data_IF_476772283876
#
_entry.id   IF_476772283876
#
_cell.length_a   1.000
_cell.length_b   1.000
_cell.length_c   1.000
_cell.angle_alpha   90.00
_cell.angle_beta   90.00
_cell.angle_gamma   90.00
#
_symmetry.space_group_name_H-M   'P 1'
#
loop_
_entity.id
_entity.type
_entity.pdbx_description
1 polymer ?
#
# COMPACT_ATOMS: atom_id res chain seq x y z
N UNK A 1 -6.42 -4.39 2.13
CA UNK A 1 -6.48 -2.57 2.37
C UNK A 1 -6.98 -2.67 4.20
N UNK A 2 -6.06 -3.46 4.90
CA UNK A 2 -6.55 -3.99 6.54
C UNK A 2 -5.12 -2.52 7.61
N UNK A 3 -4.93 -2.11 6.83
CA UNK A 3 -3.89 -0.86 7.57
C UNK A 3 -4.11 0.56 8.19
N UNK A 4 -5.72 1.12 7.03
CA UNK A 4 -5.92 2.89 7.25
C UNK A 4 -6.91 2.75 8.76
N UNK A 5 -7.58 1.56 8.91
CA UNK A 5 -8.73 1.79 10.03
C UNK A 5 -7.68 1.47 11.59
N UNK A 6 -6.94 1.91 11.38
CA UNK A 6 -5.84 1.24 12.83
C UNK A 6 -5.74 3.04 13.26
N UNK A 7 -5.31 3.69 12.35
CA UNK A 7 -4.95 4.99 12.30
C UNK A 7 -5.65 5.86 12.63
N UNK A 8 -7.03 5.77 11.90
CA UNK A 8 -7.92 6.56 12.39
C UNK A 8 -8.76 6.45 14.09
N UNK A 9 -8.93 5.10 14.27
CA UNK A 9 -9.28 4.82 15.69
C UNK A 9 -8.41 5.32 16.53
N UNK A 10 -6.75 5.13 16.41
CA UNK A 10 -6.05 6.09 17.51
C UNK A 10 -6.06 7.70 17.46
N UNK A 11 -6.17 8.10 16.52
CA UNK A 11 -6.68 9.58 17.07
C UNK A 11 -7.76 10.23 17.43
N UNK A 12 -8.73 9.15 17.36
CA UNK A 12 -10.43 9.88 17.55
C UNK A 12 -10.28 9.03 19.76
N UNK A 13 -9.60 8.31 19.66
CA UNK A 13 -9.21 7.55 20.78
C UNK A 13 -8.57 8.92 21.90
N UNK A 14 -7.44 9.33 20.87
CA UNK A 14 -6.77 10.25 21.38
C UNK A 14 -7.14 11.49 21.96
N UNK A 15 -7.98 12.07 21.06
CA UNK A 15 -8.78 13.44 21.12
C UNK A 15 -9.68 13.09 22.20
N UNK A 16 -10.64 12.11 22.31
CA UNK A 16 -11.31 11.87 23.88
C UNK A 16 -10.52 11.91 25.03
N UNK A 17 -9.47 10.96 24.75
CA UNK A 17 -8.71 11.15 26.11
C UNK A 17 -8.16 12.74 26.71
N UNK A 18 -7.81 13.14 25.74
CA UNK A 18 -7.52 15.08 25.80
C UNK A 18 -8.28 15.78 26.59
N UNK A 19 -10.04 15.57 26.06
CA UNK A 19 -11.22 16.63 26.11
C UNK A 19 -11.66 15.67 28.15
N UNK A 20 -11.59 14.66 27.82
CA UNK A 20 -12.08 14.28 29.25
C UNK A 20 -10.71 14.72 30.30
N UNK A 21 -9.35 14.36 30.21
CA UNK A 21 -8.53 14.85 30.82
C UNK A 21 -8.83 16.55 31.30
N UNK A 22 -9.24 16.95 30.32
CA UNK A 22 -9.02 19.28 30.52
C UNK A 22 -10.38 18.87 31.52
N UNK A 23 -11.37 18.28 31.16
CA UNK A 23 -12.51 18.37 31.84
C UNK A 23 -12.58 17.48 33.39
N UNK A 24 -11.38 17.01 33.73
CA UNK A 24 -11.16 15.97 34.79
C UNK A 24 -10.28 17.52 35.57
N UNK A 25 -9.43 17.27 34.99
CA UNK A 25 -8.59 18.62 35.78
C UNK A 25 -9.28 20.28 36.08
N UNK A 26 -10.24 20.41 35.06
CA UNK A 26 -10.93 21.58 35.46
C UNK A 26 -11.74 21.23 36.89
N UNK A 27 -12.65 20.14 36.91
CA UNK A 27 -13.51 19.95 37.37
C UNK A 27 -12.83 19.22 39.12
N UNK A 28 -11.63 18.75 39.31
CA UNK A 28 -10.84 18.72 40.05
C UNK A 28 -10.14 20.25 41.17
N UNK A 29 -9.68 20.70 39.89
CA UNK A 29 -9.46 22.01 40.78
C UNK A 29 -10.55 22.73 41.10
N UNK A 30 -11.37 22.85 41.01
CA UNK A 30 -12.84 23.11 41.14
C UNK A 30 -13.48 22.78 42.68
N UNK A 31 -13.37 21.47 42.28
CA UNK A 31 -13.37 20.58 43.75
C UNK A 31 -12.67 20.57 45.02
N UNK A 32 -10.99 20.87 44.63
CA UNK A 32 -10.22 21.10 45.45
C UNK A 32 -10.30 22.45 46.39
N UNK A 33 -10.67 23.53 45.37
CA UNK A 33 -10.91 24.73 45.99
C UNK A 33 -12.41 24.87 46.97
N UNK A 34 -13.21 24.02 46.45
CA UNK A 34 -14.42 23.69 47.48
C UNK A 34 -14.46 23.20 48.21
N UNK A 35 -13.49 21.98 48.10
CA UNK A 35 -12.99 21.16 49.68
C UNK A 35 -12.15 22.09 50.78
N UNK A 36 -11.15 22.35 50.41
CA UNK A 36 -10.11 23.96 51.04
C UNK A 36 -11.51 24.64 51.71
N UNK A 37 -12.61 25.25 51.16
CA UNK A 37 -13.28 26.32 51.48
C UNK A 37 -14.27 25.52 52.92
N UNK A 38 -14.60 24.16 51.92
CA UNK A 38 -15.59 23.47 53.03
C UNK A 38 -14.67 23.01 54.65
N UNK A 39 -13.18 22.46 54.19
CA UNK A 39 -12.32 22.48 55.63
C UNK A 39 -12.24 23.38 56.60
N UNK A 40 -11.84 24.72 55.88
CA UNK A 40 -12.00 25.67 56.66
C UNK A 40 -13.22 26.36 57.42
N UNK A 41 -14.57 26.22 56.57
CA UNK A 41 -15.40 26.53 57.46
C UNK A 41 -15.85 25.14 58.31
N UNK A 42 -15.42 24.00 58.32
CA UNK A 42 -15.50 23.46 59.27
C UNK A 42 -14.97 23.17 60.29
N UNK A 43 -13.52 24.00 60.17
CA UNK A 43 -12.58 24.52 61.57
C UNK A 43 -13.14 26.02 62.04
N UNK A 44 -13.83 26.40 61.52
CA UNK A 44 -14.65 28.11 61.53
C UNK A 44 -15.53 27.62 62.58
N UNK A 45 -16.54 26.42 61.81
CA UNK A 45 -17.10 25.73 63.09
C UNK A 45 -17.39 25.03 64.22
N UNK A 46 -15.76 24.36 64.53
CA UNK A 46 -15.61 23.86 65.31
C UNK A 46 -15.11 25.05 66.59
N UNK A 47 -14.31 25.31 66.02
CA UNK A 47 -14.15 27.22 66.73
C UNK A 47 -15.54 27.41 67.53
N UNK A 48 -16.29 27.91 66.97
CA UNK A 48 -17.53 27.92 67.36
C UNK A 48 -18.16 27.49 68.29
N UNK A 49 -17.99 26.31 68.00
CA UNK A 49 -18.89 25.20 69.02
C UNK A 49 -18.53 24.52 70.33
N UNK A 50 -16.89 24.79 70.40
CA UNK A 50 -16.26 24.67 71.39
C UNK A 50 -15.86 25.53 72.53
N UNK A 51 -16.32 26.86 72.24
CA UNK A 51 -16.38 27.86 73.63
C UNK A 51 -17.52 28.32 74.33
N UNK A 52 -17.36 27.39 74.98
CA UNK A 52 -17.85 27.92 76.41
C UNK A 52 -16.21 27.96 77.35
N UNK A 53 -16.08 28.78 77.53
CA UNK A 53 -14.86 29.28 78.72
C UNK A 53 -14.66 30.83 78.89
N UNK A 54 -14.58 30.92 80.03
CA UNK A 54 -14.47 32.28 80.25
C UNK A 54 -13.03 32.71 81.23
N UNK A 55 -13.17 34.57 80.63
CA UNK A 55 -11.86 35.05 81.21
C UNK A 55 -10.69 35.48 80.82
N UNK A 56 -9.94 36.36 80.50
CA UNK A 56 -8.48 37.17 80.28
C UNK A 56 -8.03 36.14 79.44
N UNK A 57 -8.25 36.87 77.73
CA UNK A 57 -6.78 36.48 77.00
C UNK A 57 -5.71 37.60 77.30
N UNK A 58 -4.57 36.86 77.59
CA UNK A 58 -3.95 38.31 77.93
C UNK A 58 -3.25 38.73 76.49
N UNK A 59 -3.19 40.56 76.80
CA UNK A 59 -2.48 41.11 75.74
C UNK A 59 -1.21 39.88 74.85
N UNK A 60 -0.83 39.23 75.25
CA UNK A 60 0.29 38.83 74.70
C UNK A 60 -0.09 37.67 73.66
N UNK A 61 -1.34 36.92 74.19
CA UNK A 61 -1.40 36.15 72.74
C UNK A 61 -2.40 36.91 72.41
N UNK A 62 -3.14 38.10 72.09
CA UNK A 62 -3.68 38.85 71.03
C UNK A 62 -3.01 39.20 70.23
N UNK A 63 -1.43 39.64 70.84
CA UNK A 63 -0.47 40.09 69.62
C UNK A 63 0.35 39.45 68.98
N UNK A 64 0.44 37.30 69.43
CA UNK A 64 0.72 36.47 68.86
C UNK A 64 -0.26 35.84 68.06
N UNK A 65 -1.07 35.99 67.84
CA UNK A 65 -2.52 36.15 66.91
C UNK A 65 -2.11 37.03 65.53
N UNK A 66 -2.48 38.32 66.31
CA UNK A 66 -2.04 39.20 65.11
C UNK A 66 -0.83 39.17 64.46
N UNK A 67 0.18 38.96 65.52
CA UNK A 67 1.63 38.69 64.44
C UNK A 67 1.56 37.21 63.27
N UNK A 68 0.56 36.19 63.62
CA UNK A 68 -0.06 34.85 63.14
C UNK A 68 -0.56 35.36 61.78
N UNK A 69 -1.87 36.25 61.87
CA UNK A 69 -2.53 36.37 60.93
C UNK A 69 -1.48 37.51 59.61
N UNK A 70 -0.50 38.46 60.03
CA UNK A 70 0.10 39.00 59.22
C UNK A 70 0.76 38.39 58.63
N UNK A 71 1.40 37.10 58.74
CA UNK A 71 2.03 36.33 58.62
C UNK A 71 1.40 35.26 57.07
N UNK A 72 0.18 35.34 57.97
CA UNK A 72 -0.98 34.39 56.80
C UNK A 72 -1.40 35.54 55.68
N UNK A 73 -1.44 36.49 55.91
CA UNK A 73 -1.95 37.36 54.83
C UNK A 73 -1.11 37.88 53.98
N UNK A 74 0.46 37.71 54.19
CA UNK A 74 1.46 37.83 53.53
C UNK A 74 1.75 36.78 52.29
N UNK A 75 1.65 35.21 53.19
CA UNK A 75 1.65 34.58 52.43
C UNK A 75 0.26 33.66 51.26
N UNK A 76 -0.33 34.46 51.68
CA UNK A 76 -1.27 34.37 51.06
C UNK A 76 -1.24 35.63 49.70
N UNK A 77 -1.22 36.30 50.01
CA UNK A 77 -1.05 37.93 48.71
C UNK A 77 0.59 37.31 47.78
N UNK A 78 1.59 36.15 48.81
CA UNK A 78 2.14 35.89 47.79
C UNK A 78 1.80 34.83 47.01
N UNK A 79 1.07 33.79 47.40
CA UNK A 79 0.61 32.67 46.55
C UNK A 79 -0.24 33.14 45.47
N UNK A 80 -1.51 34.13 45.65
CA UNK A 80 -2.44 35.07 44.78
C UNK A 80 -1.29 35.61 43.50
N UNK A 81 0.06 36.10 43.96
CA UNK A 81 1.03 36.64 42.59
C UNK A 81 1.19 35.56 41.82
N UNK A 82 2.28 34.96 42.65
CA UNK A 82 2.67 33.66 42.07
C UNK A 82 1.63 32.62 40.64
N UNK A 83 0.37 32.70 41.71
CA UNK A 83 -0.73 32.01 40.85
C UNK A 83 -1.31 33.10 39.47
N UNK A 84 -1.46 33.96 39.80
CA UNK A 84 -1.51 35.39 38.51
C UNK A 84 -0.18 35.00 37.75
N UNK A 85 0.60 34.80 37.85
CA UNK A 85 1.64 34.79 36.79
C UNK A 85 1.94 33.66 35.98
N UNK A 86 1.38 32.22 36.84
CA UNK A 86 0.93 31.00 36.55
C UNK A 86 0.33 31.09 35.20
N UNK A 87 -0.88 32.04 35.73
CA UNK A 87 -2.00 32.09 34.70
C UNK A 87 -1.90 32.75 33.26
N UNK A 88 -0.96 33.82 33.70
CA UNK A 88 -0.20 34.34 32.42
C UNK A 88 0.82 33.42 31.43
N UNK A 89 1.60 32.68 32.14
CA UNK A 89 2.30 31.78 31.06
C UNK A 89 1.43 31.11 30.83
N UNK A 90 0.73 30.03 31.47
CA UNK A 90 -0.44 28.93 30.68
C UNK A 90 -1.26 30.01 29.70
N UNK A 91 -1.85 30.86 30.38
CA UNK A 91 -2.16 31.90 28.44
C UNK A 91 -1.40 31.89 27.43
N UNK A 92 -0.07 32.48 27.48
CA UNK A 92 1.02 31.91 26.16
C UNK A 92 0.80 30.78 25.48
N UNK A 93 1.26 29.99 26.18
CA UNK A 93 1.68 28.57 25.92
C UNK A 93 0.30 28.00 25.50
N UNK A 94 -1.08 28.58 25.80
CA UNK A 94 -1.91 28.21 25.21
C UNK A 94 -2.43 28.83 23.72
N UNK A 95 -2.13 30.10 23.73
CA UNK A 95 -2.33 31.13 22.23
C UNK A 95 -1.27 30.30 21.37
N UNK A 96 0.50 30.03 21.82
CA UNK A 96 0.84 29.30 20.93
C UNK A 96 0.71 27.71 20.58
N UNK A 97 -0.03 27.21 21.27
CA UNK A 97 -0.33 25.69 20.77
C UNK A 97 -1.56 26.00 19.68
N UNK A 98 -2.10 27.11 20.04
CA UNK A 98 -3.77 27.48 19.11
C UNK A 98 -3.16 27.86 17.69
N UNK A 99 -1.95 28.74 17.63
CA UNK A 99 -1.48 28.58 16.40
C UNK A 99 -0.48 27.47 15.96
N UNK A 100 0.13 26.99 16.67
CA UNK A 100 0.95 25.33 16.17
C UNK A 100 -0.41 24.48 15.49
N UNK A 101 -1.29 24.53 16.25
CA UNK A 101 -2.32 23.65 15.98
C UNK A 101 -3.32 24.10 14.19
N UNK A 102 -3.60 25.70 14.07
CA UNK A 102 -3.94 26.21 12.93
C UNK A 102 -2.68 25.46 11.60
N UNK A 103 -1.44 25.72 11.88
CA UNK A 103 -0.56 25.69 11.15
C UNK A 103 -0.60 24.07 10.53
N UNK A 104 -0.60 23.06 11.31
CA UNK A 104 -0.66 21.62 11.36
C UNK A 104 -1.90 21.40 10.09
N UNK A 105 -3.04 22.21 10.59
CA UNK A 105 -4.48 22.06 10.20
C UNK A 105 -4.41 22.61 8.50
N UNK A 106 -3.64 23.61 8.66
CA UNK A 106 -3.42 23.74 6.94
C UNK A 106 -2.37 22.85 6.22
N UNK A 107 -1.32 22.38 6.76
CA UNK A 107 -0.74 21.52 6.12
C UNK A 107 -1.31 20.43 6.23
N UNK A 108 -1.93 19.96 6.82
CA UNK A 108 -2.98 18.93 6.65
C UNK A 108 -4.01 18.41 5.38
N UNK A 109 -4.37 20.00 4.81
CA UNK A 109 -5.13 20.48 4.02
C UNK A 109 -4.78 20.18 2.85
N UNK A 110 -3.45 20.79 2.73
CA UNK A 110 -2.27 20.98 1.37
C UNK A 110 -1.83 19.42 1.15
N UNK A 111 -1.87 18.46 2.44
CA UNK A 111 -1.44 17.08 1.57
C UNK A 111 -2.70 16.58 1.30
N UNK A 112 -3.63 16.61 2.09
CA UNK A 112 -4.62 16.30 1.18
C UNK A 112 -5.17 16.14 -0.45
N UNK A 113 -4.64 17.63 -0.95
CA UNK A 113 -4.98 17.97 -2.18
C UNK A 113 -3.69 17.44 -2.67
N UNK A 114 -2.70 17.18 -2.22
CA UNK A 114 -1.31 16.70 -3.14
C UNK A 114 -1.97 14.86 -3.36
N UNK A 115 -2.30 14.27 -2.22
CA UNK A 115 -2.63 12.86 -2.19
C UNK A 115 -3.92 12.76 -3.40
N UNK A 116 -5.14 13.82 -3.22
CA UNK A 116 -5.81 13.64 -4.54
C UNK A 116 -5.06 13.31 -5.99
N UNK A 117 -4.54 14.60 -6.04
CA UNK A 117 -4.13 14.48 -7.29
C UNK A 117 -3.22 13.79 -8.13
N UNK A 118 -2.51 13.17 -6.35
CA UNK A 118 -1.64 12.01 -7.10
C UNK A 118 -2.54 10.67 -7.47
N UNK A 119 -3.57 10.28 -6.47
CA UNK A 119 -4.39 9.46 -6.87
C UNK A 119 -5.10 9.45 -8.18
N UNK A 120 -5.57 10.69 -8.83
CA UNK A 120 -6.15 11.15 -10.39
C UNK A 120 -5.07 10.80 -11.35
N UNK A 121 -3.83 11.20 -11.18
CA UNK A 121 -2.68 10.51 -12.19
C UNK A 121 -2.26 9.43 -11.94
N UNK A 122 -2.50 8.72 -10.94
CA UNK A 122 -2.45 7.03 -10.77
C UNK A 122 -3.60 6.30 -11.79
N UNK A 123 -4.32 6.84 -11.35
CA UNK A 123 -5.61 6.44 -12.04
C UNK A 123 -5.97 6.29 -14.01
N UNK A 124 -5.58 7.84 -14.30
CA UNK A 124 -5.00 8.24 -15.68
C UNK A 124 -3.65 7.50 -16.08
N UNK A 125 -2.76 7.09 -15.07
CA UNK A 125 -1.41 6.37 -15.69
C UNK A 125 -1.74 4.75 -16.11
N UNK A 126 -2.38 3.88 -15.31
CA UNK A 126 -3.07 2.90 -15.85
C UNK A 126 -4.24 2.66 -16.44
N UNK A 127 -4.65 4.00 -17.12
CA UNK A 127 -5.67 3.83 -18.19
C UNK A 127 -4.63 3.68 -19.02
N UNK A 128 -3.36 4.52 -19.19
CA UNK A 128 -2.83 4.44 -20.47
C UNK A 128 -1.59 3.69 -20.44
N UNK A 129 -1.51 2.94 -19.86
CA UNK A 129 -0.86 1.96 -19.83
C UNK A 129 -1.57 0.28 -20.09
N UNK A 130 -3.04 0.32 -19.74
CA UNK A 130 -3.99 -0.54 -20.44
C UNK A 130 -4.28 0.10 -21.84
N UNK A 131 -4.11 0.83 -22.38
CA UNK A 131 -4.53 1.59 -24.26
C UNK A 131 -3.21 0.79 -24.98
N UNK A 132 -2.10 1.10 -24.22
CA UNK A 132 -0.85 0.71 -24.24
C UNK A 132 -0.69 -0.79 -24.60
N UNK A 133 -0.86 -1.87 -23.54
CA UNK A 133 -0.85 -3.04 -23.36
C UNK A 133 -1.73 -3.40 -24.90
N UNK A 134 -3.16 -3.03 -25.28
CA UNK A 134 -3.74 -3.56 -25.71
C UNK A 134 -3.18 -3.36 -27.35
N UNK A 135 -2.08 -2.23 -27.39
CA UNK A 135 -1.75 -1.52 -28.72
C UNK A 135 -0.68 -2.18 -29.27
N UNK A 136 -0.01 -2.80 -28.11
CA UNK A 136 1.12 -4.10 -28.52
C UNK A 136 0.83 -4.99 -28.75
N UNK A 137 -0.31 -5.72 -27.82
CA UNK A 137 -1.27 -7.04 -28.44
C UNK A 137 -0.86 -7.21 -29.60
N UNK A 138 -1.41 -6.09 -30.81
CA UNK A 138 -1.33 -6.23 -31.82
C UNK A 138 -0.25 -6.49 -32.94
N UNK A 139 1.01 -5.93 -31.95
CA UNK A 139 2.06 -6.01 -32.33
C UNK A 139 2.67 -7.26 -31.90
N UNK A 140 2.40 -8.01 -30.54
CA UNK A 140 2.87 -8.97 -30.44
C UNK A 140 2.64 -10.45 -31.03
N UNK A 141 4.04 -10.71 -32.20
CA UNK A 141 4.09 -12.27 -32.71
C UNK A 141 3.12 -11.56 -34.21
N UNK A 142 3.79 -10.37 -35.06
CA UNK A 142 2.79 -10.42 -36.30
C UNK A 142 2.12 -12.11 -37.20
N UNK A 143 1.21 -11.65 -37.78
CA UNK A 143 0.73 -12.85 -38.58
C UNK A 143 1.39 -13.18 -39.60
N UNK A 144 1.84 -12.13 -39.88
CA UNK A 144 3.16 -12.24 -41.35
C UNK A 144 4.10 -12.93 -41.23
N UNK A 145 4.49 -12.78 -39.68
CA UNK A 145 5.86 -13.76 -38.99
C UNK A 145 5.49 -14.87 -39.35
N UNK A 146 4.47 -15.70 -38.61
CA UNK A 146 4.32 -16.58 -38.60
C UNK A 146 3.67 -17.31 -40.14
N UNK A 147 2.89 -16.69 -40.47
CA UNK A 147 2.90 -16.82 -42.08
C UNK A 147 4.15 -17.69 -42.65
N UNK A 148 4.89 -16.86 -42.39
CA UNK A 148 6.73 -17.25 -43.28
C UNK A 148 6.80 -18.13 -42.64
N UNK A 149 6.99 -18.67 -41.59
CA UNK A 149 7.46 -19.89 -40.65
C UNK A 149 6.23 -20.96 -41.40
N UNK A 150 5.25 -21.03 -41.27
CA UNK A 150 4.95 -21.99 -41.61
C UNK A 150 4.63 -22.12 -43.50
N UNK A 151 4.46 -21.48 -44.22
CA UNK A 151 5.11 -21.58 -45.69
C UNK A 151 6.16 -22.14 -45.93
N UNK A 152 7.23 -21.66 -45.38
CA UNK A 152 8.80 -22.42 -45.41
C UNK A 152 8.61 -23.82 -45.18
N UNK A 153 8.04 -24.23 -44.00
CA UNK A 153 7.66 -25.66 -43.29
C UNK A 153 7.14 -25.85 -44.12
N UNK A 154 5.86 -25.50 -45.11
CA UNK A 154 5.36 -26.29 -45.90
C UNK A 154 5.74 -26.72 -47.43
N UNK A 155 6.52 -25.66 -47.69
CA UNK A 155 7.38 -25.45 -48.87
C UNK A 155 8.62 -27.00 -48.64
N UNK A 156 9.31 -26.82 -47.51
CA UNK A 156 9.99 -28.12 -47.50
C UNK A 156 9.43 -29.58 -47.32
N UNK A 157 8.43 -29.81 -46.73
CA UNK A 157 7.54 -31.28 -47.33
C UNK A 157 7.19 -31.15 -48.38
N UNK A 158 6.79 -29.82 -48.92
CA UNK A 158 5.96 -29.98 -50.75
C UNK A 158 7.61 -30.58 -51.60
N UNK A 159 8.74 -29.74 -51.57
CA UNK A 159 9.77 -30.51 -51.62
C UNK A 159 10.18 -31.85 -51.85
N UNK A 160 10.53 -32.13 -50.30
CA UNK A 160 10.33 -33.39 -50.44
C UNK A 160 9.69 -34.52 -50.87
N UNK A 161 8.00 -34.41 -51.15
CA UNK A 161 6.76 -35.01 -51.72
C UNK A 161 7.19 -35.14 -52.95
N UNK A 162 7.59 -33.83 -53.64
CA UNK A 162 7.38 -33.96 -55.17
C UNK A 162 8.76 -34.42 -55.57
N UNK A 163 9.55 -34.30 -55.35
CA UNK A 163 11.11 -34.60 -55.91
C UNK A 163 11.58 -35.72 -55.19
N UNK A 164 10.91 -36.46 -54.06
CA UNK A 164 11.28 -37.58 -53.78
C UNK A 164 12.44 -37.65 -53.07
N UNK A 165 12.99 -36.42 -52.54
CA UNK A 165 14.68 -36.59 -52.49
C UNK A 165 14.63 -36.03 -50.57
N UNK A 166 16.20 -36.21 -50.02
CA UNK A 166 16.91 -36.54 -48.73
C UNK A 166 16.27 -35.43 -48.41
N UNK A 167 15.90 -35.05 -46.87
CA UNK A 167 15.42 -34.07 -46.66
C UNK A 167 16.61 -32.70 -46.70
N UNK A 168 17.70 -32.93 -46.61
CA UNK A 168 19.22 -32.11 -46.95
C UNK A 168 18.71 -31.74 -48.19
N UNK A 169 18.20 -32.28 -49.43
CA UNK A 169 18.66 -32.11 -50.57
C UNK A 169 16.83 -31.12 -51.06
N UNK A 170 15.96 -31.22 -50.01
CA UNK A 170 14.68 -30.38 -49.45
C UNK A 170 14.66 -29.10 -49.39
N UNK A 171 16.05 -28.70 -48.03
CA UNK A 171 16.09 -27.70 -47.41
C UNK A 171 16.83 -26.64 -48.53
N UNK A 172 17.61 -27.51 -49.71
CA UNK A 172 18.67 -26.78 -50.60
C UNK A 172 17.92 -25.64 -51.17
N UNK A 173 16.68 -26.96 -52.27
CA UNK A 173 16.16 -26.58 -53.01
C UNK A 173 14.83 -25.55 -52.81
N UNK A 174 14.14 -25.77 -51.45
CA UNK A 174 13.16 -25.06 -51.14
C UNK A 174 13.84 -23.22 -50.84
N UNK A 175 15.42 -23.59 -50.50
CA UNK A 175 15.97 -22.09 -50.62
C UNK A 175 16.01 -21.71 -48.72
N UNK A 176 15.60 -22.57 -47.98
CA UNK A 176 15.46 -22.10 -46.49
C UNK A 176 16.45 -22.63 -45.44
N UNK A 177 17.05 -21.70 -44.84
CA UNK A 177 18.30 -22.58 -43.68
C UNK A 177 17.66 -23.80 -42.78
N UNK A 178 18.32 -24.24 -42.73
CA UNK A 178 17.65 -25.62 -41.48
C UNK A 178 17.93 -24.80 -40.17
N UNK A 179 18.96 -24.13 -39.87
CA UNK A 179 18.89 -23.22 -38.55
C UNK A 179 17.57 -22.70 -38.79
N UNK A 180 16.66 -22.05 -39.44
CA UNK A 180 15.72 -21.27 -39.02
C UNK A 180 14.64 -21.98 -38.81
N UNK A 181 14.04 -23.09 -39.88
CA UNK A 181 13.15 -23.89 -39.53
C UNK A 181 13.42 -24.50 -38.33
N UNK A 182 15.05 -25.02 -37.83
CA UNK A 182 15.02 -25.90 -36.63
C UNK A 182 14.46 -24.82 -34.81
N UNK A 183 14.40 -23.54 -35.55
CA UNK A 183 14.44 -22.45 -34.56
C UNK A 183 12.92 -22.51 -34.09
N UNK A 184 11.92 -22.48 -34.84
CA UNK A 184 10.97 -22.72 -34.89
C UNK A 184 9.66 -23.77 -34.90
N UNK A 185 10.40 -24.59 -35.46
CA UNK A 185 9.83 -26.01 -35.97
C UNK A 185 8.77 -26.42 -35.09
N UNK A 186 8.28 -26.24 -33.56
CA UNK A 186 7.18 -26.45 -32.77
C UNK A 186 6.18 -25.41 -33.05
N UNK A 187 6.35 -24.39 -33.54
CA UNK A 187 5.12 -23.71 -33.83
C UNK A 187 4.52 -23.81 -34.70
N UNK A 188 5.65 -24.52 -35.90
CA UNK A 188 5.17 -25.15 -37.44
C UNK A 188 4.15 -26.42 -37.40
N UNK A 189 4.97 -27.35 -36.34
CA UNK A 189 4.70 -28.93 -36.11
C UNK A 189 3.23 -28.55 -35.29
N UNK A 190 2.71 -27.45 -34.16
CA UNK A 190 1.64 -27.52 -33.28
C UNK A 190 0.99 -26.73 -34.10
N UNK A 191 0.79 -26.10 -35.17
CA UNK A 191 -0.34 -25.65 -36.09
C UNK A 191 -1.22 -26.65 -36.93
N UNK A 192 -0.03 -27.64 -37.02
CA UNK A 192 -0.57 -28.89 -37.77
C UNK A 192 -0.87 -30.08 -37.11
N UNK A 193 -0.61 -30.23 -36.33
CA UNK A 193 -1.00 -31.22 -34.92
C UNK A 193 -2.22 -30.94 -34.11
N UNK A 194 -2.57 -29.96 -34.22
CA UNK A 194 -3.22 -29.31 -33.34
C UNK A 194 -3.59 -27.36 -33.49
N UNK A 195 -3.91 -27.09 -34.25
CA UNK A 195 -4.27 -25.30 -34.86
C UNK A 195 -4.80 -24.86 -33.74
N UNK A 196 -6.15 -25.41 -32.78
CA UNK A 196 -6.87 -24.13 -31.74
C UNK A 196 -5.65 -24.42 -30.60
N UNK A 197 -5.16 -24.88 -30.19
CA UNK A 197 -3.93 -25.37 -29.30
C UNK A 197 -2.62 -23.87 -29.63
N UNK A 198 -2.41 -24.07 -30.98
CA UNK A 198 -1.70 -22.56 -31.39
C UNK A 198 -2.34 -21.52 -31.04
N UNK A 199 -3.78 -21.26 -31.36
CA UNK A 199 -4.69 -20.11 -30.86
C UNK A 199 -4.61 -19.58 -29.45
N UNK A 200 -4.36 -20.92 -28.71
CA UNK A 200 -4.10 -20.75 -27.24
C UNK A 200 -3.23 -20.27 -26.68
N UNK A 201 -2.40 -20.68 -27.11
CA UNK A 201 -0.89 -19.80 -26.79
C UNK A 201 -0.38 -18.76 -27.69
N UNK A 202 -1.06 -18.32 -28.40
CA UNK A 202 -1.13 -16.57 -29.43
C UNK A 202 -1.56 -15.83 -28.41
N UNK A 203 -3.22 -16.56 -27.71
CA UNK A 203 -3.65 -15.92 -26.69
C UNK A 203 -3.20 -15.50 -25.25
N UNK A 204 -2.24 -16.34 -24.85
CA UNK A 204 -1.92 -16.07 -23.74
C UNK A 204 -0.93 -14.93 -23.23
N UNK A 205 -1.24 -14.12 -22.16
CA UNK A 205 -0.31 -12.89 -21.96
C UNK A 205 0.68 -12.82 -21.55
N UNK A 206 1.62 -14.55 -21.32
CA UNK A 206 2.81 -14.05 -20.90
C UNK A 206 3.74 -14.64 -22.29
N UNK A 207 3.28 -14.79 -23.08
CA UNK A 207 4.02 -14.75 -24.87
C UNK A 207 4.68 -13.40 -25.21
N UNK A 208 5.57 -13.19 -25.05
CA UNK A 208 6.09 -11.52 -26.08
C UNK A 208 6.99 -11.88 -26.96
N UNK A 209 7.41 -12.83 -27.57
CA UNK A 209 8.14 -12.94 -28.34
C UNK A 209 7.83 -14.53 -29.06
N UNK A 210 8.49 -14.40 -30.42
CA UNK A 210 8.32 -15.72 -31.57
C UNK A 210 9.09 -16.86 -30.63
N UNK A 211 10.37 -16.34 -29.84
CA UNK A 211 11.10 -17.11 -29.27
C UNK A 211 10.35 -17.66 -27.70
N UNK A 212 9.79 -16.85 -27.28
CA UNK A 212 9.26 -17.43 -26.14
C UNK A 212 7.93 -18.61 -26.40
N UNK A 213 6.66 -17.83 -27.44
CA UNK A 213 6.20 -18.93 -28.47
C UNK A 213 6.47 -20.40 -28.62
N UNK A 214 7.50 -20.39 -28.82
CA UNK A 214 8.14 -21.30 -29.83
C UNK A 214 8.14 -22.21 -28.55
N UNK A 215 8.98 -21.89 -27.43
CA UNK A 215 8.81 -22.45 -25.88
C UNK A 215 7.39 -23.01 -25.51
N UNK A 216 6.88 -22.51 -25.71
CA UNK A 216 5.41 -22.26 -25.16
C UNK A 216 4.83 -23.28 -26.08
N UNK A 217 4.95 -23.75 -27.23
CA UNK A 217 4.48 -24.85 -28.15
C UNK A 217 5.34 -26.30 -28.09
N UNK A 218 7.01 -25.79 -27.86
CA UNK A 218 7.37 -27.47 -27.25
C UNK A 218 6.94 -27.88 -26.16
N UNK A 219 6.30 -27.07 -25.26
CA UNK A 219 5.56 -27.78 -24.07
C UNK A 219 4.65 -28.70 -24.55
N UNK A 220 3.88 -27.46 -25.18
CA UNK A 220 2.83 -28.22 -25.45
C UNK A 220 2.35 -29.47 -26.11
N UNK A 221 3.43 -29.85 -27.44
CA UNK A 221 3.67 -30.57 -27.89
C UNK A 221 3.92 -32.19 -27.55
N UNK A 222 4.40 -31.75 -25.89
CA UNK A 222 4.76 -32.83 -25.04
C UNK A 222 3.31 -33.93 -24.98
N UNK A 223 2.32 -33.48 -25.17
CA UNK A 223 1.04 -34.14 -24.93
C UNK A 223 0.74 -34.76 -26.24
N UNK A 224 1.20 -34.27 -26.98
CA UNK A 224 1.03 -35.04 -29.28
C UNK A 224 2.14 -35.73 -29.45
N UNK A 225 3.34 -36.18 -28.57
CA UNK A 225 4.30 -37.13 -29.05
C UNK A 225 3.79 -37.80 -29.80
N UNK A 226 2.75 -38.98 -29.46
CA UNK A 226 2.38 -40.16 -30.07
C UNK A 226 1.68 -39.87 -31.17
N UNK A 227 0.76 -38.94 -31.68
CA UNK A 227 0.16 -38.27 -32.81
C UNK A 227 1.18 -37.98 -33.72
N UNK A 228 2.43 -37.19 -33.33
CA UNK A 228 3.25 -36.64 -34.10
C UNK A 228 3.71 -37.53 -34.70
N UNK A 229 4.15 -38.88 -34.21
CA UNK A 229 4.97 -39.99 -34.66
C UNK A 229 4.16 -40.39 -35.54
N UNK A 230 2.84 -40.70 -35.50
CA UNK A 230 2.15 -41.00 -36.77
C UNK A 230 2.01 -40.68 -37.82
N UNK A 231 2.06 -39.13 -37.71
CA UNK A 231 2.35 -37.55 -38.97
C UNK A 231 3.41 -37.88 -39.46
N UNK A 232 4.11 -38.81 -38.78
CA UNK A 232 5.80 -38.67 -39.01
C UNK A 232 6.14 -39.62 -40.43
N UNK A 233 5.29 -40.67 -39.82
CA UNK A 233 5.23 -41.87 -40.77
C UNK A 233 4.55 -42.05 -41.62
N UNK A 234 3.34 -40.70 -42.15
CA UNK A 234 2.30 -40.84 -42.72
C UNK A 234 3.10 -39.42 -43.64
N UNK A 235 4.06 -39.04 -43.97
CA UNK A 235 4.88 -38.01 -43.95
C UNK A 235 3.98 -36.40 -44.52
N UNK A 236 3.39 -36.16 -43.14
CA UNK A 236 2.70 -34.65 -42.73
C UNK A 236 3.60 -33.92 -42.21
N UNK A 237 4.53 -34.80 -41.21
CA UNK A 237 5.29 -33.70 -40.51
C UNK A 237 6.87 -34.17 -40.99
N UNK A 238 7.92 -33.52 -40.69
CA UNK A 238 9.50 -33.62 -41.24
C UNK A 238 9.61 -34.46 -40.78
N UNK A 239 10.60 -35.40 -41.04
CA UNK A 239 11.30 -36.71 -40.93
C UNK A 239 12.39 -36.11 -39.25
N UNK A 240 11.87 -35.33 -38.48
CA UNK A 240 13.31 -34.87 -37.35
C UNK A 240 13.18 -35.81 -36.00
N UNK A 241 14.23 -35.74 -35.57
CA UNK A 241 14.11 -36.64 -34.41
C UNK A 241 14.67 -35.49 -33.39
N UNK A 242 13.87 -35.48 -32.13
CA UNK A 242 13.92 -34.48 -31.23
C UNK A 242 14.80 -35.33 -29.77
N UNK A 243 15.34 -34.48 -28.78
CA UNK A 243 15.40 -35.27 -27.57
C UNK A 243 14.61 -34.91 -26.65
N UNK A 244 14.40 -35.26 -25.51
CA UNK A 244 13.26 -35.33 -24.61
C UNK A 244 13.28 -33.54 -23.92
N UNK A 245 14.71 -33.76 -23.85
CA UNK A 245 14.75 -31.91 -23.45
C UNK A 245 14.30 -30.58 -24.54
N UNK A 246 14.16 -31.25 -26.11
CA UNK A 246 12.92 -30.14 -26.80
C UNK A 246 11.58 -29.75 -26.41
N UNK A 247 11.04 -30.58 -25.39
CA UNK A 247 9.59 -30.12 -25.26
C UNK A 247 9.44 -30.10 -23.92
N UNK A 248 10.96 -29.84 -23.10
CA UNK A 248 10.63 -28.84 -22.00
C UNK A 248 10.87 -27.46 -21.54
#
# INVERSE_FOLDING_TARGET
CRGCFATVQCAAATILFFTVRISVVSATATVGNVRVMNARLRKEKRYQTSSQQPADTSHDDLKKKYESLQKDYKRVGQAFQNQQEQNQELKALLEEREKEAEELANLVRNKDEVVKNLERRHVDAKKVIAELRAETADIRVSTHSLANIHERYDQVLQTMKENKCSMACAFCLAGCPRSTLRDFVAIAELKKVASRELDLVLRDQEVQSVRDLEVACRKRLRRYIPVMNNMRREGQLLPMKFAARFYE
#
